data_IF_748933525772
#
_entry.id   IF_748933525772
#
_cell.length_a   1.000
_cell.length_b   1.000
_cell.length_c   1.000
_cell.angle_alpha   90.00
_cell.angle_beta   90.00
_cell.angle_gamma   90.00
#
_symmetry.space_group_name_H-M   'P 1'
#
loop_
_entity.id
_entity.type
_entity.pdbx_description
1 polymer ?
#
# COMPACT_ATOMS: atom_id res chain seq x y z
N UNK A 1 10.22 7.76 12.20
CA UNK A 1 11.24 7.32 13.09
C UNK A 1 11.45 8.16 13.93
N UNK A 2 11.89 8.00 15.45
CA UNK A 2 12.84 8.83 16.42
C UNK A 2 14.60 8.41 16.00
N UNK A 3 15.08 9.86 15.94
CA UNK A 3 16.45 9.48 15.04
C UNK A 3 17.46 9.79 16.13
N UNK A 4 18.65 8.88 15.55
CA UNK A 4 19.63 8.58 17.08
C UNK A 4 20.33 7.36 17.10
N UNK A 5 21.14 7.14 18.04
CA UNK A 5 21.82 6.11 18.14
C UNK A 5 22.67 5.46 17.08
N UNK A 6 22.98 4.12 17.35
CA UNK A 6 23.83 2.80 16.15
C UNK A 6 22.66 1.74 16.07
N UNK A 7 21.50 1.72 16.02
CA UNK A 7 20.41 1.08 16.14
C UNK A 7 19.32 1.52 16.36
N UNK A 8 17.80 1.42 15.46
CA UNK A 8 16.62 1.76 15.76
C UNK A 8 15.89 0.90 15.47
N UNK A 9 14.62 0.02 16.24
CA UNK A 9 13.52 -0.17 15.78
C UNK A 9 12.67 0.43 16.18
N UNK A 10 11.23 0.32 16.11
CA UNK A 10 9.75 0.53 16.90
C UNK A 10 8.79 -0.66 16.81
N UNK A 11 7.61 -0.87 17.58
CA UNK A 11 7.17 -1.72 17.88
C UNK A 11 5.88 -1.43 18.28
N UNK A 12 4.50 -1.37 17.33
CA UNK A 12 3.31 -1.19 18.12
C UNK A 12 2.82 -2.50 18.71
N UNK A 13 2.77 -1.85 20.18
CA UNK A 13 1.95 -2.38 21.09
C UNK A 13 0.55 -2.61 21.42
N UNK A 14 0.48 -3.86 20.50
CA UNK A 14 -0.74 -4.55 19.52
C UNK A 14 -1.80 -4.65 20.78
N UNK A 15 -1.06 -5.30 22.25
CA UNK A 15 -1.91 -6.07 22.88
C UNK A 15 -1.82 -4.86 24.55
N UNK A 16 -2.64 -4.81 25.00
CA UNK A 16 -2.22 -4.18 26.53
C UNK A 16 -1.75 -5.22 27.21
N UNK A 17 -1.12 -4.76 28.45
CA UNK A 17 -0.29 -5.18 29.20
C UNK A 17 1.04 -4.85 29.57
N UNK A 18 2.20 -5.37 30.14
CA UNK A 18 3.42 -5.71 30.30
C UNK A 18 4.08 -5.88 28.87
N UNK A 19 5.08 -4.86 28.09
CA UNK A 19 5.89 -5.30 26.98
C UNK A 19 7.13 -5.21 27.94
N UNK A 20 8.10 -5.66 27.67
CA UNK A 20 9.96 -5.88 27.84
C UNK A 20 10.30 -5.39 26.73
N UNK A 21 11.34 -4.41 26.39
CA UNK A 21 12.37 -4.39 25.63
C UNK A 21 13.67 -5.45 25.92
N UNK A 22 14.64 -6.25 25.35
CA UNK A 22 15.65 -6.78 25.54
C UNK A 22 16.50 -6.93 24.31
N UNK A 23 17.54 -6.57 25.22
CA UNK A 23 19.19 -6.58 24.39
C UNK A 23 19.42 -8.38 24.47
N UNK A 24 19.77 -8.91 23.79
CA UNK A 24 20.70 -10.11 23.47
C UNK A 24 21.13 -9.83 22.10
N UNK A 25 22.38 -10.58 22.12
CA UNK A 25 23.65 -11.09 21.28
C UNK A 25 23.71 -9.65 20.74
N UNK A 26 25.56 -9.47 21.82
CA UNK A 26 26.62 -8.16 21.09
C UNK A 26 27.40 -8.24 22.11
N UNK A 27 28.47 -7.82 22.51
CA UNK A 27 30.17 -7.60 23.30
C UNK A 27 30.00 -6.38 23.90
N UNK A 28 29.64 -5.59 25.12
CA UNK A 28 30.56 -4.42 25.34
C UNK A 28 28.92 -3.55 26.18
N UNK A 29 29.68 -2.26 26.53
CA UNK A 29 28.41 -1.46 27.23
C UNK A 29 27.37 -0.81 26.47
N UNK A 30 26.06 -1.04 26.64
CA UNK A 30 24.91 -0.29 25.65
C UNK A 30 24.61 0.74 26.47
N UNK A 31 23.41 1.49 25.83
CA UNK A 31 22.66 2.44 26.67
C UNK A 31 21.39 2.24 25.67
N UNK A 32 20.36 2.33 25.99
CA UNK A 32 18.63 2.00 25.44
C UNK A 32 18.12 3.67 26.03
N UNK A 33 17.72 4.48 24.83
CA UNK A 33 16.56 5.02 25.28
C UNK A 33 14.77 4.38 24.87
N UNK A 34 13.97 4.20 25.24
CA UNK A 34 12.78 4.28 25.32
C UNK A 34 12.08 5.13 25.34
N UNK A 35 11.14 4.95 23.67
CA UNK A 35 10.02 6.32 23.70
C UNK A 35 9.18 5.31 23.44
N UNK A 36 7.80 5.99 23.99
CA UNK A 36 6.38 5.75 23.66
C UNK A 36 5.18 6.26 23.67
N UNK A 37 4.60 6.53 22.75
CA UNK A 37 3.95 7.25 21.89
C UNK A 37 2.67 6.98 21.84
N UNK A 38 1.47 8.00 21.40
CA UNK A 38 0.39 7.24 21.37
C UNK A 38 0.15 7.68 19.77
N UNK A 39 -0.69 7.43 18.92
CA UNK A 39 -0.71 7.58 17.70
C UNK A 39 -1.08 8.63 17.26
N UNK A 40 -0.73 9.69 16.04
CA UNK A 40 -0.44 10.73 15.73
C UNK A 40 -2.11 11.49 15.96
N UNK A 41 -2.86 10.75 15.47
CA UNK A 41 -4.44 11.04 15.56
C UNK A 41 -4.90 10.57 16.69
N UNK A 42 -4.40 10.52 17.84
CA UNK A 42 -5.39 10.39 19.12
C UNK A 42 -5.51 11.40 20.08
N UNK A 43 -6.89 11.59 19.98
CA UNK A 43 -7.32 12.76 20.97
C UNK A 43 -7.94 13.63 20.01
N UNK A 44 -7.92 13.90 18.65
CA UNK A 44 -8.31 14.79 17.66
C UNK A 44 -9.21 14.08 17.06
N UNK A 45 -10.84 15.03 16.52
CA UNK A 45 -11.31 14.78 15.86
C UNK A 45 -11.41 14.71 14.36
N UNK A 46 -9.89 14.60 13.75
CA UNK A 46 -10.08 14.29 12.12
C UNK A 46 -10.62 13.22 11.91
N UNK A 47 -11.10 12.83 10.60
CA UNK A 47 -11.18 11.88 9.73
C UNK A 47 -9.78 11.65 8.57
N UNK A 48 -8.97 11.17 8.76
CA UNK A 48 -8.06 10.94 8.07
C UNK A 48 -8.45 10.40 6.25
N UNK A 49 -8.13 11.14 5.18
CA UNK A 49 -8.73 11.22 4.02
C UNK A 49 -7.73 10.33 2.86
N UNK A 50 -7.96 9.49 2.70
CA UNK A 50 -6.96 8.89 1.64
C UNK A 50 -7.90 9.03 0.45
N UNK A 51 -7.09 10.18 -0.85
CA UNK A 51 -7.35 10.70 -1.97
C UNK A 51 -6.61 9.69 -3.32
N UNK A 52 -7.59 9.23 -3.69
CA UNK A 52 -6.88 8.54 -4.87
C UNK A 52 -7.18 9.46 -6.56
N UNK A 53 -5.98 9.93 -7.08
CA UNK A 53 -5.95 10.10 -8.13
C UNK A 53 -5.39 9.75 -9.24
N UNK A 54 -7.01 9.81 -10.58
CA UNK A 54 -6.38 8.50 -11.96
C UNK A 54 -6.43 9.78 -12.64
N UNK A 55 -6.24 11.72 -12.59
CA UNK A 55 -6.19 12.11 -13.36
C UNK A 55 -4.82 12.34 -13.80
N UNK A 56 -3.52 11.57 -13.15
CA UNK A 56 -1.98 12.10 -13.50
C UNK A 56 -1.66 13.71 -12.69
N UNK A 57 -0.59 13.64 -12.22
CA UNK A 57 -0.05 14.76 -11.61
C UNK A 57 0.95 15.56 -11.75
N UNK A 58 1.63 16.74 -11.80
CA UNK A 58 2.98 17.20 -11.90
C UNK A 58 3.17 17.49 -9.94
N UNK A 59 3.93 15.88 -9.82
CA UNK A 59 4.29 16.54 -8.48
C UNK A 59 5.91 16.50 -8.95
N UNK A 60 6.36 16.70 -7.33
CA UNK A 60 8.10 16.77 -7.38
C UNK A 60 8.54 15.01 -6.36
N UNK A 61 8.84 14.43 -7.60
CA UNK A 61 9.56 13.28 -7.66
C UNK A 61 11.03 12.68 -6.25
N UNK A 62 10.99 13.97 -6.14
CA UNK A 62 12.76 13.89 -4.93
C UNK A 62 12.17 13.74 -3.99
N UNK A 63 10.96 13.46 -3.47
CA UNK A 63 10.74 13.26 -2.50
C UNK A 63 10.77 11.60 -1.97
N UNK A 64 10.79 10.79 -3.25
CA UNK A 64 11.18 9.30 -3.10
C UNK A 64 12.85 9.43 -3.43
N UNK A 65 13.26 10.21 -4.12
CA UNK A 65 14.81 10.50 -4.45
C UNK A 65 14.93 10.25 -5.83
N UNK A 66 14.00 10.67 -6.64
CA UNK A 66 13.44 11.01 -7.64
C UNK A 66 14.12 12.27 -8.68
N UNK A 67 14.34 12.69 -9.84
CA UNK A 67 15.11 14.25 -10.36
C UNK A 67 14.27 15.13 -9.70
N UNK A 68 13.04 15.43 -9.39
CA UNK A 68 12.71 16.69 -8.99
C UNK A 68 10.87 16.72 -9.53
N UNK A 69 11.02 17.82 -10.04
CA UNK A 69 9.18 18.37 -10.47
C UNK A 69 8.98 17.33 -11.77
N UNK A 70 8.14 16.38 -11.86
CA UNK A 70 8.01 15.62 -13.19
C UNK A 70 6.38 15.69 -13.68
N UNK A 71 5.47 15.21 -14.40
CA UNK A 71 4.39 15.17 -15.09
C UNK A 71 3.73 14.01 -15.16
N UNK A 72 2.89 13.17 -14.26
CA UNK A 72 2.53 11.86 -14.56
C UNK A 72 1.63 11.83 -16.15
N UNK A 73 1.08 10.92 -16.41
CA UNK A 73 0.17 10.45 -17.36
C UNK A 73 -1.19 10.05 -16.18
N UNK A 74 -2.36 10.06 -16.70
CA UNK A 74 -3.17 9.45 -16.55
C UNK A 74 -3.71 8.35 -16.25
N UNK A 75 -4.37 7.65 -15.50
CA UNK A 75 -4.99 6.10 -15.36
C UNK A 75 -5.53 6.02 -17.13
N UNK A 76 -5.87 7.02 -17.56
CA UNK A 76 -6.78 6.58 -19.17
C UNK A 76 -5.89 6.45 -19.99
N UNK A 77 -4.40 6.57 -20.24
CA UNK A 77 -3.19 6.72 -20.90
C UNK A 77 -2.46 5.26 -21.11
N UNK A 78 -2.94 4.80 -19.90
CA UNK A 78 -3.21 3.12 -20.03
C UNK A 78 -4.24 1.87 -20.61
N UNK A 79 -5.00 2.27 -20.66
CA UNK A 79 -6.33 1.17 -20.67
C UNK A 79 -6.30 0.31 -21.92
N UNK A 80 -5.68 1.17 -23.14
CA UNK A 80 -5.41 0.50 -24.19
C UNK A 80 -4.41 -0.59 -24.09
N UNK A 81 -3.70 -0.60 -23.46
CA UNK A 81 -2.13 -1.65 -23.12
C UNK A 81 -3.33 -2.94 -22.42
N UNK A 82 -3.77 -2.88 -22.26
CA UNK A 82 -4.96 -3.81 -21.41
C UNK A 82 -5.90 -4.27 -22.44
N UNK A 83 -5.90 -3.43 -23.65
CA UNK A 83 -7.09 -4.16 -24.60
C UNK A 83 -8.40 -3.50 -23.80
N UNK A 84 -8.66 -2.24 -22.93
CA UNK A 84 -9.49 -1.92 -22.13
C UNK A 84 -9.73 -0.09 -23.48
N UNK A 85 -11.03 0.44 -23.07
CA UNK A 85 -11.52 1.24 -24.05
C UNK A 85 -11.67 2.67 -22.82
N UNK A 86 -12.19 4.05 -23.63
CA UNK A 86 -12.35 5.07 -22.98
C UNK A 86 -14.05 4.21 -21.98
N UNK A 87 -14.97 3.40 -22.51
CA UNK A 87 -16.23 3.10 -21.57
C UNK A 87 -15.82 1.85 -20.57
N UNK A 88 -14.57 1.48 -20.40
CA UNK A 88 -14.10 0.74 -19.15
C UNK A 88 -13.53 1.58 -17.89
N UNK A 89 -13.06 2.91 -18.55
CA UNK A 89 -12.49 3.74 -17.41
C UNK A 89 -13.12 4.11 -16.50
N UNK A 90 -14.45 4.20 -16.29
CA UNK A 90 -15.45 4.58 -15.05
C UNK A 90 -15.68 2.99 -14.05
N UNK A 91 -15.92 2.28 -14.94
CA UNK A 91 -16.02 0.77 -14.04
C UNK A 91 -14.55 0.24 -13.33
N UNK A 92 -13.53 0.30 -14.11
CA UNK A 92 -12.28 0.18 -13.52
C UNK A 92 -11.96 1.30 -12.59
N UNK A 93 -12.08 2.42 -12.52
CA UNK A 93 -12.14 3.24 -11.47
C UNK A 93 -12.42 2.96 -10.12
N UNK A 94 -14.19 3.02 -10.33
CA UNK A 94 -15.19 1.87 -9.06
C UNK A 94 -14.61 0.86 -8.33
N UNK A 95 -13.93 -0.17 -9.30
CA UNK A 95 -13.19 -1.28 -8.92
C UNK A 95 -12.04 -1.11 -7.93
N UNK A 96 -11.02 -0.25 -8.56
CA UNK A 96 -9.58 0.12 -7.71
C UNK A 96 -10.32 0.75 -6.79
N UNK A 97 -11.47 1.70 -6.65
CA UNK A 97 -11.42 2.85 -5.37
C UNK A 97 -12.35 1.51 -3.98
N UNK A 98 -13.25 0.21 -4.80
CA UNK A 98 -13.89 -0.69 -3.96
C UNK A 98 -12.76 -1.51 -3.69
N UNK A 99 -11.41 -1.89 -4.57
CA UNK A 99 -11.03 -3.01 -3.89
C UNK A 99 -10.00 -2.36 -2.55
N UNK A 100 -9.59 -1.23 -2.37
CA UNK A 100 -8.33 -0.61 -2.03
C UNK A 100 -9.69 -0.60 -0.61
N UNK A 101 -10.59 0.07 -0.37
CA UNK A 101 -11.68 0.33 0.32
C UNK A 101 -11.92 -1.08 1.43
N UNK A 102 -11.82 -2.35 0.36
CA UNK A 102 -12.40 -3.41 0.77
C UNK A 102 -11.01 -3.68 1.75
N UNK A 103 -9.49 -3.86 1.21
CA UNK A 103 -8.28 -4.48 2.17
C UNK A 103 -8.87 -3.10 3.37
N UNK A 104 -8.89 -1.94 3.10
CA UNK A 104 -8.43 -1.15 4.12
C UNK A 104 -9.65 -1.16 5.19
N UNK A 105 -10.83 -1.17 4.61
CA UNK A 105 -11.86 -0.72 6.46
C UNK A 105 -12.47 -1.93 6.27
N UNK A 106 -13.17 -2.89 5.41
CA UNK A 106 -13.72 -4.58 5.44
C UNK A 106 -12.11 -5.27 6.58
N UNK A 107 -11.66 -5.54 6.09
CA UNK A 107 -9.99 -5.93 6.81
C UNK A 107 -10.37 -5.78 8.22
N UNK A 108 -10.06 -4.72 8.34
CA UNK A 108 -10.12 -3.75 9.97
C UNK A 108 -11.30 -4.18 10.29
N UNK A 109 -12.43 -4.17 9.89
CA UNK A 109 -14.06 -4.48 10.59
C UNK A 109 -14.51 -5.75 10.53
N UNK A 110 -13.84 -6.55 9.88
CA UNK A 110 -13.62 -8.01 9.95
C UNK A 110 -12.87 -8.53 11.08
N UNK A 111 -11.97 -8.06 11.71
CA UNK A 111 -10.78 -8.19 12.58
C UNK A 111 -11.14 -8.01 13.83
N UNK A 112 -12.44 -6.83 14.08
CA UNK A 112 -12.69 -6.24 15.57
C UNK A 112 -12.16 -5.57 16.18
N UNK A 113 -10.91 -5.12 15.35
CA UNK A 113 -9.79 -4.36 16.26
C UNK A 113 -10.57 -2.86 16.48
N UNK A 114 -10.80 -2.01 15.55
CA UNK A 114 -10.81 -0.84 15.86
C UNK A 114 -12.80 -0.29 15.05
N UNK A 115 -13.29 0.11 16.29
CA UNK A 115 -14.85 0.35 15.94
C UNK A 115 -14.30 1.70 15.94
N UNK A 116 -13.90 2.77 16.35
CA UNK A 116 -14.07 3.52 16.20
C UNK A 116 -12.99 4.66 14.98
N UNK A 117 -12.73 3.03 14.11
CA UNK A 117 -12.12 3.86 13.05
C UNK A 117 -12.38 4.53 12.12
N UNK A 118 -11.97 5.71 11.33
CA UNK A 118 -12.91 6.83 10.22
C UNK A 118 -11.74 7.45 9.32
N UNK A 119 -11.86 6.72 8.62
CA UNK A 119 -11.28 6.43 6.69
C UNK A 119 -11.90 7.69 6.61
N UNK A 120 -11.97 8.17 5.20
CA UNK A 120 -12.62 9.15 4.17
C UNK A 120 -11.61 8.68 3.09
N UNK A 121 -13.02 7.95 1.83
CA UNK A 121 -12.31 7.73 0.36
C UNK A 121 -12.60 8.63 -0.31
N UNK A 122 -11.80 9.38 -1.18
CA UNK A 122 -12.41 10.42 -2.33
C UNK A 122 -11.23 9.70 -3.56
N UNK A 123 -11.33 10.40 -4.80
CA UNK A 123 -10.89 10.16 -5.97
C UNK A 123 -11.17 10.73 -6.97
N UNK A 124 -10.38 11.19 -7.59
CA UNK A 124 -10.29 12.57 -8.72
C UNK A 124 -11.19 12.29 -9.90
N UNK A 125 -12.10 11.37 -9.78
CA UNK A 125 -13.30 11.12 -11.33
C UNK A 125 -14.62 11.90 -10.01
N UNK A 126 -14.37 11.67 -9.28
CA UNK A 126 -15.82 11.69 -8.78
C UNK A 126 -15.86 13.51 -7.26
N UNK A 127 -14.76 13.57 -6.83
CA UNK A 127 -14.20 14.30 -6.18
C UNK A 127 -13.34 15.36 -6.62
N UNK A 128 -13.26 16.97 -5.79
CA UNK A 128 -12.37 18.00 -6.43
C UNK A 128 -10.94 17.39 -5.00
N UNK A 129 -9.90 17.97 -6.19
CA UNK A 129 -8.70 17.70 -5.32
C UNK A 129 -8.64 17.97 -3.97
N UNK A 130 -8.69 17.05 -2.84
CA UNK A 130 -8.20 18.02 -1.69
C UNK A 130 -7.27 18.07 -1.36
N UNK A 131 -6.24 17.70 -1.53
CA UNK A 131 -4.72 17.35 -1.85
C UNK A 131 -4.09 18.88 -1.17
N UNK A 132 -3.17 19.05 0.05
CA UNK A 132 -3.06 19.96 0.51
C UNK A 132 -4.03 20.53 2.03
N UNK A 133 -5.31 19.42 2.01
CA UNK A 133 -5.64 20.29 3.00
C UNK A 133 -5.32 19.06 4.14
N UNK A 134 -5.32 19.52 5.72
CA UNK A 134 -5.13 18.71 6.68
C UNK A 134 -5.75 17.13 6.64
N UNK A 135 -4.86 16.32 7.00
CA UNK A 135 -4.87 15.01 6.97
C UNK A 135 -5.54 14.38 5.87
N UNK A 136 -4.92 14.65 4.55
CA UNK A 136 -5.31 13.88 3.64
C UNK A 136 -3.83 13.40 2.99
N UNK A 137 -3.77 12.31 2.81
CA UNK A 137 -3.13 11.36 1.94
C UNK A 137 -3.56 11.15 0.89
N UNK A 138 -2.52 11.08 -0.45
CA UNK A 138 -2.51 11.10 -1.85
C UNK A 138 -1.98 9.68 -2.17
N UNK A 139 -2.78 8.83 -3.09
CA UNK A 139 -2.16 8.13 -4.12
C UNK A 139 -2.26 8.31 -5.37
N UNK A 140 -1.30 8.66 -6.25
CA UNK A 140 -1.64 9.02 -7.95
C UNK A 140 -1.44 7.37 -8.14
N UNK A 141 -2.35 7.58 -9.21
CA UNK A 141 -2.12 5.91 -9.96
C UNK A 141 -1.89 6.39 -11.24
N UNK A 142 -0.93 5.97 -12.05
CA UNK A 142 -0.78 6.84 -13.41
C UNK A 142 0.69 6.92 -13.23
N UNK A 143 1.03 7.14 -14.57
CA UNK A 143 2.48 7.83 -14.98
C UNK A 143 3.55 6.57 -15.18
N UNK A 144 4.55 6.38 -15.52
CA UNK A 144 5.36 5.92 -15.76
C UNK A 144 7.14 5.93 -15.15
N UNK A 145 7.95 4.72 -15.32
CA UNK A 145 9.41 4.79 -14.07
C UNK A 145 9.75 5.52 -15.25
N UNK A 146 9.84 5.98 -16.34
CA UNK A 146 10.54 7.18 -17.22
C UNK A 146 10.10 8.63 -17.52
N UNK A 147 8.62 8.38 -16.72
CA UNK A 147 8.43 10.10 -16.65
C UNK A 147 8.48 10.17 -14.89
N UNK A 148 8.68 9.48 -14.05
CA UNK A 148 8.69 9.38 -12.66
C UNK A 148 10.36 9.82 -12.26
N UNK A 149 10.94 8.89 -12.90
CA UNK A 149 12.82 8.65 -12.69
C UNK A 149 12.43 8.32 -11.27
N UNK A 150 11.71 7.04 -11.24
CA UNK A 150 11.66 5.94 -9.89
C UNK A 150 11.50 4.48 -10.22
N UNK A 151 12.61 3.89 -10.01
CA UNK A 151 12.80 2.35 -10.90
C UNK A 151 11.76 1.62 -9.80
N UNK A 152 10.76 1.42 -9.83
CA UNK A 152 9.44 0.82 -9.04
C UNK A 152 8.11 0.61 -9.63
N UNK A 153 7.23 -0.08 -9.42
CA UNK A 153 5.68 0.13 -9.57
C UNK A 153 5.13 0.69 -8.73
N UNK A 154 5.50 0.40 -6.98
CA UNK A 154 4.51 1.45 -6.40
C UNK A 154 5.90 1.80 -5.47
N UNK A 155 5.79 3.07 -4.43
CA UNK A 155 6.27 3.33 -3.48
C UNK A 155 5.59 4.65 -3.03
N UNK A 156 5.59 4.29 -1.66
CA UNK A 156 4.93 5.64 0.05
C UNK A 156 6.19 6.23 -0.29
N UNK A 157 6.05 7.62 0.11
CA UNK A 157 7.15 8.69 0.96
C UNK A 157 7.45 8.23 2.41
N UNK A 158 6.69 7.41 3.15
CA UNK A 158 7.40 6.72 4.23
C UNK A 158 6.51 5.89 4.56
N UNK A 159 7.50 4.82 5.92
CA UNK A 159 6.77 4.26 7.00
C UNK A 159 6.78 5.14 7.73
N UNK A 160 5.25 4.94 8.20
CA UNK A 160 5.23 6.16 9.27
C UNK A 160 4.14 5.72 10.35
N UNK A 161 4.88 4.48 11.55
CA UNK A 161 4.33 4.11 12.57
C UNK A 161 3.28 5.12 13.22
N UNK A 162 2.48 5.07 13.47
CA UNK A 162 1.45 5.87 14.24
C UNK A 162 1.05 7.11 13.39
N UNK A 163 0.88 6.81 12.27
CA UNK A 163 0.27 7.98 11.08
C UNK A 163 0.41 9.34 11.78
N UNK A 164 1.87 9.87 11.85
CA UNK A 164 2.20 11.43 12.53
C UNK A 164 2.12 11.93 11.20
N UNK A 165 2.83 11.76 10.31
CA UNK A 165 2.88 12.16 9.15
C UNK A 165 1.17 12.02 8.38
N UNK A 166 0.54 12.95 8.39
CA UNK A 166 -1.07 12.95 7.74
C UNK A 166 -1.24 13.23 6.19
N UNK A 167 -0.56 13.96 5.81
CA UNK A 167 -0.55 14.51 4.34
C UNK A 167 0.70 13.61 3.47
N UNK A 168 0.47 12.34 3.56
CA UNK A 168 1.68 12.07 2.49
C UNK A 168 1.36 11.33 1.01
N UNK A 169 2.40 11.18 0.41
CA UNK A 169 2.19 10.90 -0.85
C UNK A 169 2.51 9.34 -1.20
N UNK A 170 2.24 8.72 -2.39
CA UNK A 170 2.22 7.64 -3.01
C UNK A 170 2.33 7.33 -4.71
N UNK A 171 2.76 6.81 -4.82
CA UNK A 171 3.01 6.58 -6.88
C UNK A 171 2.57 4.79 -7.12
N UNK A 172 1.91 4.92 -7.72
CA UNK A 172 1.39 3.13 -8.43
C UNK A 172 1.55 3.49 -9.77
N UNK A 173 2.95 3.16 -10.48
CA UNK A 173 3.02 3.31 -12.06
C UNK A 173 2.76 2.19 -12.70
N UNK A 174 2.06 2.71 -13.77
CA UNK A 174 1.29 1.46 -14.55
C UNK A 174 2.18 1.17 -16.13
N UNK A 175 3.08 1.80 -16.29
CA UNK A 175 4.06 0.74 -17.29
C UNK A 175 4.17 -0.38 -17.27
N UNK A 176 5.02 -1.11 -16.32
CA UNK A 176 5.25 -2.39 -16.43
C UNK A 176 3.98 -3.20 -16.35
N UNK A 177 3.11 -2.72 -15.31
CA UNK A 177 1.57 -3.52 -15.19
C UNK A 177 0.98 -3.46 -16.69
N UNK A 178 1.52 -2.77 -17.23
CA UNK A 178 0.58 -2.97 -19.03
C UNK A 178 1.62 -3.04 -19.86
N UNK A 179 2.82 -3.86 -19.62
CA UNK A 179 3.33 -4.27 -20.60
C UNK A 179 3.27 -5.14 -21.46
N UNK A 180 3.64 -5.90 -22.45
CA UNK A 180 3.11 -7.66 -22.78
C UNK A 180 3.32 -8.57 -21.93
N UNK A 181 2.42 -9.35 -22.25
CA UNK A 181 2.28 -10.60 -21.10
C UNK A 181 3.93 -11.37 -21.56
N UNK A 182 4.46 -11.98 -20.17
CA UNK A 182 5.31 -12.22 -19.71
C UNK A 182 5.36 -13.52 -19.82
N UNK A 183 6.51 -14.20 -18.26
CA UNK A 183 6.56 -15.38 -18.19
C UNK A 183 5.48 -15.67 -16.75
N UNK A 184 5.02 -16.34 -16.44
CA UNK A 184 4.40 -17.07 -15.18
C UNK A 184 5.22 -16.34 -14.20
N UNK A 185 4.50 -15.13 -13.00
CA UNK A 185 5.48 -14.27 -12.39
C UNK A 185 5.75 -12.90 -12.69
N UNK A 186 5.44 -12.70 -14.00
CA UNK A 186 6.20 -11.26 -14.34
C UNK A 186 4.91 -10.57 -13.97
N UNK A 187 5.53 -9.18 -13.59
CA UNK A 187 4.70 -7.91 -13.25
C UNK A 187 3.75 -7.21 -13.87
N UNK A 188 3.36 -7.76 -15.34
CA UNK A 188 2.49 -7.24 -16.07
C UNK A 188 1.16 -8.17 -16.18
N UNK A 189 -0.05 -6.98 -15.95
CA UNK A 189 -1.52 -7.67 -15.65
C UNK A 189 -1.82 -8.43 -16.90
N UNK A 190 -1.11 -8.21 -18.29
CA UNK A 190 -1.77 -9.14 -19.18
C UNK A 190 -0.83 -10.63 -19.17
N UNK A 191 -0.05 -11.15 -18.45
CA UNK A 191 0.89 -12.71 -18.11
C UNK A 191 -0.95 -13.21 -17.60
N UNK A 192 -1.62 -12.38 -16.97
CA UNK A 192 -2.74 -13.37 -16.05
C UNK A 192 -4.23 -13.35 -16.86
N UNK A 193 -4.48 -12.59 -18.17
CA UNK A 193 -5.35 -12.24 -18.91
C UNK A 193 -5.32 -12.89 -20.34
N UNK A 194 -6.32 -13.43 -20.17
CA UNK A 194 -6.92 -14.30 -21.20
C UNK A 194 -8.43 -14.03 -21.51
N UNK A 195 -9.17 -15.01 -22.35
CA UNK A 195 -10.40 -14.85 -23.07
C UNK A 195 -11.37 -14.88 -22.14
N UNK A 196 -11.60 -15.65 -20.94
CA UNK A 196 -11.85 -16.03 -19.67
C UNK A 196 -12.23 -14.85 -19.02
N UNK A 197 -11.70 -13.74 -18.69
CA UNK A 197 -10.71 -13.02 -18.08
C UNK A 197 -11.77 -11.79 -17.45
N UNK A 198 -12.49 -11.32 -17.09
CA UNK A 198 -13.10 -10.22 -16.72
C UNK A 198 -11.94 -9.02 -16.16
N UNK A 199 -11.58 -8.51 -17.37
CA UNK A 199 -10.47 -7.59 -17.26
C UNK A 199 -10.67 -6.48 -16.30
N UNK A 200 -11.95 -5.83 -16.18
CA UNK A 200 -11.87 -5.18 -15.77
C UNK A 200 -12.14 -4.97 -13.86
N UNK A 201 -12.61 -6.21 -13.66
CA UNK A 201 -12.63 -6.38 -12.41
C UNK A 201 -11.19 -6.93 -12.07
N UNK A 202 -10.23 -8.08 -12.74
CA UNK A 202 -8.83 -8.23 -12.62
C UNK A 202 -7.90 -7.08 -12.42
N UNK A 203 -7.61 -6.16 -13.54
CA UNK A 203 -6.77 -5.11 -13.31
C UNK A 203 -7.39 -4.23 -11.90
N UNK A 204 -8.94 -3.99 -11.86
CA UNK A 204 -9.32 -3.52 -10.75
C UNK A 204 -9.01 -4.09 -8.92
N UNK A 205 -9.09 -4.59 -9.26
CA UNK A 205 -8.70 -5.84 -8.09
C UNK A 205 -7.25 -5.67 -8.13
N UNK A 206 -6.12 -5.92 -8.82
CA UNK A 206 -4.66 -6.19 -8.31
C UNK A 206 -3.93 -4.44 -8.74
N UNK A 207 -4.26 -3.35 -9.29
CA UNK A 207 -4.35 -2.29 -9.29
C UNK A 207 -4.63 -1.72 -7.75
N UNK A 208 -5.99 -1.92 -6.94
CA UNK A 208 -6.65 -1.91 -5.85
C UNK A 208 -5.93 -2.02 -4.99
N UNK A 209 -4.76 -3.64 -4.78
CA UNK A 209 -4.30 -4.11 -4.01
C UNK A 209 -3.33 -3.19 -4.02
N UNK A 210 -2.13 -3.03 -4.84
CA UNK A 210 -0.96 -2.37 -5.25
C UNK A 210 -1.23 -0.62 -3.96
N UNK A 211 -2.10 0.15 -4.49
CA UNK A 211 -3.11 1.22 -3.51
C UNK A 211 -2.73 0.92 -2.57
N UNK A 212 -3.67 -0.23 -1.96
CA UNK A 212 -3.86 -0.17 -0.71
C UNK A 212 -2.45 -0.90 0.19
N UNK A 213 -1.48 -1.77 -0.54
CA UNK A 213 -0.45 -1.86 0.25
C UNK A 213 0.42 -0.18 0.35
N UNK A 214 0.39 0.58 -0.67
CA UNK A 214 1.44 1.82 -0.85
C UNK A 214 0.48 2.86 0.85
N UNK A 215 -0.88 2.29 0.11
CA UNK A 215 -1.32 3.50 1.77
C UNK A 215 -1.15 2.37 3.28
N UNK A 216 -0.86 1.18 2.63
CA UNK A 216 -0.39 0.42 4.02
C UNK A 216 0.97 1.19 4.95
N UNK A 217 1.69 1.60 4.14
CA UNK A 217 2.88 2.77 4.91
C UNK A 217 2.82 3.85 5.31
N UNK A 218 1.31 4.12 4.74
CA UNK A 218 1.42 5.73 5.48
C UNK A 218 0.68 5.46 6.67
N UNK A 219 0.07 4.26 7.50
CA UNK A 219 -0.50 3.73 8.35
C UNK A 219 0.72 3.20 9.33
N UNK A 220 1.76 2.58 8.60
CA UNK A 220 2.87 2.48 9.24
C UNK A 220 3.28 0.78 9.30
N UNK A 221 3.08 0.24 8.09
CA UNK A 221 3.31 -1.13 7.86
C UNK A 221 4.81 -1.19 7.25
N UNK A 222 5.34 -2.50 7.81
CA UNK A 222 6.61 -2.61 7.03
C UNK A 222 6.30 -3.78 5.79
N UNK A 223 7.07 -4.18 4.91
CA UNK A 223 6.73 -5.47 3.98
C UNK A 223 7.42 -6.75 5.22
N UNK A 224 6.97 -7.43 4.71
CA UNK A 224 6.14 -8.75 5.02
C UNK A 224 7.16 -9.79 4.17
N UNK A 225 7.29 -11.27 4.29
CA UNK A 225 8.64 -12.08 3.83
C UNK A 225 7.14 -12.94 2.51
N UNK A 226 7.40 -11.96 1.29
CA UNK A 226 6.61 -12.77 -0.08
C UNK A 226 7.27 -14.61 -0.31
N UNK A 227 7.91 -15.26 0.32
CA UNK A 227 8.43 -16.47 0.11
C UNK A 227 8.04 -17.54 0.85
N UNK A 228 7.43 -17.05 1.26
CA UNK A 228 6.46 -18.03 2.73
C UNK A 228 5.82 -18.51 1.91
N UNK A 229 4.31 -19.17 2.63
CA UNK A 229 3.17 -20.09 2.14
C UNK A 229 1.72 -18.91 2.57
N UNK A 230 2.29 -18.07 3.06
CA UNK A 230 1.16 -16.95 4.01
C UNK A 230 0.92 -15.57 3.06
N UNK A 231 0.05 -15.45 2.15
CA UNK A 231 -0.22 -14.65 1.89
C UNK A 231 -0.70 -12.96 2.67
N UNK A 232 -0.06 -12.05 2.06
CA UNK A 232 0.13 -10.85 3.01
C UNK A 232 -0.25 -9.59 1.67
N UNK A 233 -0.84 -8.79 2.15
CA UNK A 233 -1.02 -7.57 1.26
C UNK A 233 0.46 -6.75 1.40
N UNK A 234 1.44 -6.47 2.16
CA UNK A 234 2.21 -5.87 2.78
C UNK A 234 3.49 -6.72 2.09
N UNK A 235 3.02 -8.32 1.76
CA UNK A 235 4.47 -9.22 0.80
C UNK A 235 4.94 -8.15 0.05
N UNK A 236 6.77 -7.89 0.39
CA UNK A 236 7.49 -7.16 -0.25
C UNK A 236 7.33 -7.76 -2.32
N UNK A 237 7.59 -6.56 -2.95
CA UNK A 237 7.44 -7.15 -4.25
C UNK A 237 8.40 -7.62 -5.15
N UNK A 238 7.91 -8.69 -5.58
CA UNK A 238 8.76 -9.81 -6.70
C UNK A 238 7.62 -11.16 -6.73
N UNK A 239 6.41 -11.40 -6.04
CA UNK A 239 5.51 -12.34 -5.73
C UNK A 239 4.12 -11.95 -6.52
N UNK A 240 4.34 -11.71 -7.54
CA UNK A 240 2.99 -10.57 -8.63
C UNK A 240 1.68 -11.58 -8.39
N UNK A 241 1.48 -13.39 -8.55
CA UNK A 241 0.49 -13.53 -8.89
C UNK A 241 -0.40 -13.39 -6.92
N UNK A 242 0.36 -13.82 -5.73
CA UNK A 242 -0.07 -13.55 -4.79
C UNK A 242 -0.53 -12.01 -4.63
N UNK A 243 -0.19 -10.72 -5.00
CA UNK A 243 -0.08 -9.39 -4.58
C UNK A 243 -1.56 -9.55 -5.53
N UNK A 244 -1.52 -9.76 -6.16
CA UNK A 244 -3.07 -9.76 -7.45
C UNK A 244 -4.23 -10.42 -6.97
N UNK A 245 -3.89 -11.68 -6.47
CA UNK A 245 -4.77 -12.48 -5.91
C UNK A 245 -5.36 -13.26 -7.13
N UNK A 246 -4.40 -13.64 -8.07
CA UNK A 246 -4.63 -14.61 -9.23
C UNK A 246 -4.69 -16.43 -8.63
N UNK A 247 -5.67 -16.63 -8.97
CA UNK A 247 -6.71 -17.93 -8.31
C UNK A 247 -5.63 -19.44 -9.08
N UNK A 248 -5.86 -20.11 -8.50
CA UNK A 248 -5.15 -21.20 -9.01
C UNK A 248 -5.13 -21.76 -10.25
N UNK A 249 -5.78 -20.97 -11.58
CA UNK A 249 -6.22 -21.55 -12.73
C UNK A 249 -5.03 -20.88 -12.87
N UNK A 250 -4.63 -19.71 -12.64
CA UNK A 250 -3.35 -18.86 -13.17
C UNK A 250 -3.81 -17.59 -13.90
N UNK A 251 -5.27 -17.22 -13.89
CA UNK A 251 -6.09 -16.62 -14.83
C UNK A 251 -6.34 -15.96 -14.02
N UNK A 252 -6.04 -14.12 -14.11
CA UNK A 252 -7.17 -13.43 -13.51
C UNK A 252 -8.53 -13.00 -13.93
N UNK A 253 -9.18 -12.81 -13.45
CA UNK A 253 -10.83 -12.08 -13.52
C UNK A 253 -11.96 -13.52 -13.52
N UNK A 254 -11.40 -14.42 -12.76
CA UNK A 254 -11.87 -15.65 -12.68
C UNK A 254 -12.94 -15.65 -11.14
N UNK A 255 -13.19 -16.71 -10.87
CA UNK A 255 -14.18 -17.33 -9.89
C UNK A 255 -13.49 -17.83 -8.82
N UNK A 256 -12.08 -18.08 -8.91
CA UNK A 256 -10.70 -18.27 -8.07
C UNK A 256 -10.13 -17.53 -8.21
N UNK A 257 -10.00 -16.45 -8.53
CA UNK A 257 -9.10 -15.07 -7.57
C UNK A 257 -9.41 -15.07 -6.20
N UNK A 258 -8.30 -14.71 -5.50
CA UNK A 258 -8.07 -15.22 -3.96
C UNK A 258 -8.10 -13.47 -3.63
N UNK A 259 -9.22 -13.49 -2.55
CA UNK A 259 -8.83 -12.13 -1.59
C UNK A 259 -8.05 -11.80 -0.38
N UNK A 260 -7.18 -10.69 -1.27
CA UNK A 260 -5.49 -10.76 -0.24
C UNK A 260 -5.77 -9.78 0.90
N UNK A 261 -5.56 -10.11 1.58
CA UNK A 261 -5.93 -9.57 3.09
C UNK A 261 -4.24 -9.28 3.51
N UNK A 262 -4.79 -7.80 4.41
CA UNK A 262 -3.86 -7.23 5.60
C UNK A 262 -3.63 -8.84 6.81
N UNK A 263 -2.21 -9.37 7.60
CA UNK A 263 -2.40 -10.38 8.71
C UNK A 263 -1.14 -10.00 8.92
N UNK A 264 -0.72 -11.24 10.29
CA UNK A 264 0.44 -11.27 10.69
C UNK A 264 1.13 -12.21 9.82
N UNK A 265 2.61 -11.80 9.18
CA UNK A 265 3.22 -12.33 8.60
C UNK A 265 4.79 -12.15 9.31
N UNK A 266 5.90 -13.07 8.74
CA UNK A 266 7.53 -12.82 9.06
C UNK A 266 7.90 -11.53 8.29
N UNK A 267 8.82 -10.38 9.24
CA UNK A 267 9.04 -9.53 8.61
C UNK A 267 10.07 -9.54 7.50
N UNK A 268 10.45 -9.04 6.20
CA UNK A 268 11.50 -9.00 5.21
C UNK A 268 13.04 -8.61 5.95
N UNK A 269 13.42 -9.79 5.69
CA UNK A 269 14.42 -9.65 6.51
C UNK A 269 15.97 -8.73 5.81
N UNK A 270 15.81 -8.62 4.70
CA UNK A 270 16.20 -6.92 3.45
C UNK A 270 16.25 -6.05 4.27
N UNK A 271 14.94 -5.78 5.31
CA UNK A 271 14.31 -4.54 5.59
C UNK A 271 15.37 -4.17 7.28
N UNK A 272 15.92 -5.29 7.50
CA UNK A 272 17.01 -4.99 8.52
C UNK A 272 16.08 -5.63 9.82
N UNK A 273 15.13 -6.61 9.86
CA UNK A 273 14.07 -6.99 11.17
C UNK A 273 14.00 -8.24 11.07
N UNK A 274 13.11 -8.80 11.78
CA UNK A 274 13.07 -10.52 12.59
C UNK A 274 12.59 -10.27 13.57
N UNK A 275 11.08 -11.72 13.11
CA UNK A 275 10.44 -11.64 13.70
C UNK A 275 9.42 -11.34 13.12
N UNK A 276 8.32 -11.09 13.68
CA UNK A 276 6.83 -10.87 12.91
C UNK A 276 5.79 -9.47 13.22
N UNK A 277 5.59 -9.50 11.69
CA UNK A 277 4.62 -7.67 11.91
C UNK A 277 3.43 -8.44 11.56
N UNK A 278 2.17 -7.93 12.47
CA UNK A 278 1.51 -7.40 12.50
C UNK A 278 0.21 -6.23 11.75
N UNK A 279 0.26 -6.42 10.58
CA UNK A 279 -0.31 -5.17 9.23
C UNK A 279 -1.16 -4.62 9.36
N UNK A 280 -2.15 -5.64 9.85
CA UNK A 280 -3.95 -4.98 10.39
C UNK A 280 -3.91 -4.60 11.99
N UNK A 281 -2.91 -5.19 12.32
CA UNK A 281 -3.04 -4.08 13.82
C UNK A 281 -2.40 -3.20 13.91
N UNK A 282 -1.22 -2.90 12.79
CA UNK A 282 -0.56 -1.75 12.69
C UNK A 282 -1.57 -0.65 12.01
N UNK A 283 -1.92 -0.52 11.46
CA UNK A 283 -2.98 0.26 10.69
C UNK A 283 -4.02 0.69 11.51
N UNK A 284 -4.81 -0.23 12.52
CA UNK A 284 -5.68 -0.26 13.59
C UNK A 284 -5.24 0.50 14.37
N UNK A 285 -3.98 0.97 15.11
CA UNK A 285 -3.49 1.62 16.08
C UNK A 285 -2.73 3.04 15.48
N UNK A 286 -2.61 3.26 13.73
CA UNK A 286 -2.34 4.93 13.27
C UNK A 286 -3.58 5.35 13.36
N UNK A 287 -4.75 4.69 12.83
CA UNK A 287 -6.07 5.23 12.97
C UNK A 287 -7.00 5.22 14.14
N UNK A 288 -6.48 5.08 15.23
CA UNK A 288 -6.95 5.24 16.49
C UNK A 288 -7.20 6.52 16.90
N UNK A 289 -8.53 6.88 17.69
CA UNK A 289 -8.78 8.06 17.92
C UNK A 289 -8.44 7.98 19.84
#
# INVERSE_FOLDING_TARGET
MPGGGNAVAEHVAAQRGWHYVAVSSGDGDYDITVEVYRPGLEGDPPVQTLFLDFGGERINTGIWGGPGVRTLSPLRAFLGRWGLTNADRDPLIDEIVATTRENIRRDLRASGLNRDFRIRFLNSRDDADPFGEDHVSRVIVGGTIAESGIETIGIAQSIDPGNFGTEESALVLLDILSDPAGEFEDPSLNTYITPASDRVAFIGQAVGNIVAHEAGHFFGNWHVDQFNDQANLMDQGGNFPVLYGVGPDEVGGTADDVDVDFGEDAFNPSEGFTGAEDTLKRIVFALRR
#
